data_IF_795427733328
#
_entry.id   IF_795427733328
#
_cell.length_a   1.000
_cell.length_b   1.000
_cell.length_c   1.000
_cell.angle_alpha   90.00
_cell.angle_beta   90.00
_cell.angle_gamma   90.00
#
_symmetry.space_group_name_H-M   'P 1'
#
loop_
_entity.id
_entity.type
_entity.pdbx_description
1 polymer ?
#
# COMPACT_ATOMS: atom_id res chain seq x y z
N UNK A 1 11.23 6.41 -29.26
CA UNK A 1 11.18 6.96 -28.11
C UNK A 1 10.13 7.00 -27.41
N UNK A 2 9.79 6.02 -26.19
CA UNK A 2 8.68 6.24 -25.57
C UNK A 2 8.66 7.48 -24.67
N UNK A 3 7.45 8.11 -24.55
CA UNK A 3 7.21 9.30 -24.36
C UNK A 3 7.74 9.21 -22.91
N UNK A 4 8.12 9.70 -21.71
CA UNK A 4 7.97 9.68 -20.36
C UNK A 4 7.26 10.91 -20.25
N UNK A 5 5.96 10.34 -19.29
CA UNK A 5 5.48 11.41 -19.20
C UNK A 5 5.60 12.56 -17.47
N UNK A 6 5.95 13.87 -18.45
CA UNK A 6 6.47 14.96 -17.33
C UNK A 6 5.92 15.58 -16.89
N UNK A 7 4.73 14.60 -16.05
CA UNK A 7 3.94 15.37 -14.67
C UNK A 7 3.85 14.13 -13.53
N UNK A 8 4.76 15.26 -12.36
CA UNK A 8 4.61 13.87 -11.07
C UNK A 8 3.38 13.67 -10.97
N UNK A 9 3.10 12.02 -10.99
CA UNK A 9 2.27 11.39 -10.45
C UNK A 9 2.03 12.12 -8.92
N UNK A 10 0.46 12.12 -9.10
CA UNK A 10 -0.03 12.29 -7.54
C UNK A 10 -0.93 11.27 -7.24
N UNK A 11 -0.98 10.88 -6.10
CA UNK A 11 -1.64 10.16 -5.01
C UNK A 11 -3.08 10.23 -5.93
N UNK A 12 -3.73 11.23 -6.38
CA UNK A 12 -5.31 11.31 -6.88
C UNK A 12 -4.87 10.80 -8.52
N UNK A 13 -4.23 10.38 -9.19
CA UNK A 13 -3.73 10.40 -10.36
C UNK A 13 -3.53 8.54 -10.35
N UNK A 14 -3.15 7.85 -9.22
CA UNK A 14 -3.18 6.81 -8.71
C UNK A 14 -4.19 5.88 -8.13
N UNK A 15 -5.00 6.94 -7.38
CA UNK A 15 -6.50 6.71 -7.33
C UNK A 15 -7.56 6.49 -8.27
N UNK A 16 -7.13 7.75 -9.64
CA UNK A 16 -8.02 7.26 -10.97
C UNK A 16 -7.84 6.25 -11.40
N UNK A 17 -6.82 5.07 -11.20
CA UNK A 17 -6.91 4.12 -11.78
C UNK A 17 -7.28 2.50 -10.96
N UNK A 18 -8.35 2.09 -11.60
CA UNK A 18 -8.93 1.17 -10.29
C UNK A 18 -7.93 -0.14 -10.17
N UNK A 19 -7.12 -0.71 -11.15
CA UNK A 19 -6.75 -1.29 -11.54
C UNK A 19 -5.59 -1.59 -10.28
N UNK A 20 -4.48 -0.61 -10.35
CA UNK A 20 -3.43 -0.34 -9.61
C UNK A 20 -3.41 -0.05 -8.43
N UNK A 21 -5.10 1.06 -7.90
CA UNK A 21 -5.44 0.85 -6.71
C UNK A 21 -6.46 -0.54 -5.61
N UNK A 22 -6.28 -1.05 -7.14
CA UNK A 22 -6.91 -2.49 -6.20
C UNK A 22 -5.39 -2.98 -5.74
N UNK A 23 -4.04 -3.33 -6.47
CA UNK A 23 -3.25 -3.55 -6.65
C UNK A 23 -2.19 -3.36 -5.20
N UNK A 24 -2.41 -1.48 -4.79
CA UNK A 24 -1.95 -1.05 -3.21
C UNK A 24 -2.88 -1.44 -2.49
N UNK A 25 -3.65 -1.85 -2.84
CA UNK A 25 -4.86 -2.65 -1.64
C UNK A 25 -4.49 -3.86 -1.14
N UNK A 26 -4.32 -4.70 -2.33
CA UNK A 26 -3.41 -6.42 -2.00
C UNK A 26 -2.55 -6.05 -0.98
N UNK A 27 -1.43 -5.18 -1.59
CA UNK A 27 -0.11 -5.20 -0.87
C UNK A 27 0.08 -4.82 0.57
N UNK A 28 -1.36 -3.78 0.48
CA UNK A 28 -1.46 -3.34 2.34
C UNK A 28 -1.84 -4.53 3.11
N UNK A 29 -3.10 -5.22 2.44
CA UNK A 29 -3.48 -6.41 2.52
C UNK A 29 -2.27 -7.50 3.28
N UNK A 30 -1.37 -7.82 2.20
CA UNK A 30 -0.44 -8.93 2.36
C UNK A 30 0.00 -8.54 3.39
N UNK A 31 1.10 -7.38 3.18
CA UNK A 31 2.00 -6.65 4.36
C UNK A 31 1.38 -7.05 5.54
N UNK A 32 0.27 -7.28 5.50
CA UNK A 32 -0.66 -7.14 7.79
C UNK A 32 -0.98 -8.06 7.59
N UNK A 33 -1.17 -9.07 6.63
CA UNK A 33 -1.48 -10.65 6.76
C UNK A 33 -0.51 -11.48 6.49
N UNK A 34 0.80 -11.03 6.23
CA UNK A 34 1.81 -11.64 5.69
C UNK A 34 1.44 -13.29 7.01
N UNK A 35 1.94 -13.36 8.46
CA UNK A 35 2.19 -14.41 9.01
C UNK A 35 0.91 -15.36 9.01
N UNK A 36 -0.76 -14.65 8.45
CA UNK A 36 -1.73 -15.49 9.31
C UNK A 36 -2.43 -15.93 7.37
N UNK A 37 -1.58 -15.21 6.22
CA UNK A 37 -1.82 -15.82 4.74
C UNK A 37 -0.57 -16.81 4.14
N UNK A 38 -0.29 -17.66 4.09
CA UNK A 38 0.54 -18.49 3.10
C UNK A 38 0.50 -17.69 1.45
N UNK A 39 -0.45 -17.34 0.94
CA UNK A 39 -0.48 -16.91 -0.17
C UNK A 39 0.13 -15.36 0.06
N UNK A 40 -0.27 -14.39 1.01
CA UNK A 40 0.37 -13.26 1.26
C UNK A 40 2.15 -13.45 1.64
N UNK A 41 2.21 -13.99 2.50
CA UNK A 41 3.68 -14.62 2.09
C UNK A 41 4.62 -15.28 1.16
N UNK A 42 4.32 -15.94 0.22
CA UNK A 42 4.23 -16.36 -1.07
C UNK A 42 4.74 -15.25 -2.23
N UNK A 43 3.26 -14.37 -1.91
CA UNK A 43 3.42 -13.35 -2.79
C UNK A 43 4.88 -12.64 -2.44
N UNK A 44 4.81 -11.93 -1.12
CA UNK A 44 5.82 -10.99 -0.29
C UNK A 44 7.10 -11.51 -0.74
N UNK A 45 7.78 -13.24 -0.24
CA UNK A 45 8.99 -13.37 -0.71
C UNK A 45 9.18 -13.95 -2.33
N UNK A 46 8.49 -13.48 -3.39
CA UNK A 46 8.93 -13.40 -4.66
C UNK A 46 9.22 -11.81 -4.80
N UNK A 47 8.92 -11.20 -4.38
CA UNK A 47 9.12 -9.41 -4.61
C UNK A 47 10.44 -9.29 -3.95
N UNK A 48 11.18 -8.96 -4.96
CA UNK A 48 13.01 -8.72 -4.99
C UNK A 48 13.19 -7.33 -4.95
N UNK A 49 12.17 -6.51 -5.00
CA UNK A 49 12.19 -4.93 -4.71
C UNK A 49 12.54 -4.65 -3.07
N UNK A 50 13.43 -4.20 -2.24
CA UNK A 50 13.22 -3.61 -1.76
C UNK A 50 12.37 -3.44 -0.61
N UNK A 51 11.90 -2.22 -1.82
CA UNK A 51 10.68 -1.40 -1.25
C UNK A 51 9.40 -2.03 -1.16
N UNK A 52 9.55 -3.61 -1.64
CA UNK A 52 8.18 -4.24 -2.00
C UNK A 52 7.07 -3.72 -3.26
N UNK A 53 7.72 -2.64 -3.61
CA UNK A 53 7.08 -2.16 -5.10
C UNK A 53 7.59 -2.75 -6.11
N UNK A 54 7.28 -4.15 -6.84
CA UNK A 54 7.65 -5.29 -7.64
C UNK A 54 7.02 -5.91 -8.19
N UNK A 55 7.00 -6.98 -9.22
CA UNK A 55 6.68 -8.28 -9.52
C UNK A 55 6.67 -9.11 -8.09
N UNK A 56 5.52 -9.73 -7.59
CA UNK A 56 4.35 -9.96 -8.89
C UNK A 56 3.01 -8.89 -8.85
N UNK A 57 3.14 -7.56 -7.76
CA UNK A 57 2.24 -7.40 -7.49
C UNK A 57 2.24 -5.73 -8.77
N UNK A 58 3.37 -5.32 -9.33
CA UNK A 58 3.55 -4.28 -10.31
C UNK A 58 4.14 -4.50 -11.17
N UNK A 59 3.72 -3.93 -12.67
CA UNK A 59 4.69 -3.96 -13.42
C UNK A 59 5.90 -3.07 -13.55
N UNK A 60 6.78 -3.13 -14.03
CA UNK A 60 7.90 -1.77 -14.18
C UNK A 60 7.40 -0.34 -14.14
N UNK A 61 6.18 -0.21 -15.00
CA UNK A 61 5.84 0.95 -15.42
C UNK A 61 5.11 1.23 -14.12
N UNK A 62 4.39 0.46 -13.63
CA UNK A 62 3.43 1.31 -12.46
C UNK A 62 4.32 1.07 -10.94
N UNK A 63 5.53 0.34 -11.24
CA UNK A 63 6.49 0.71 -10.16
C UNK A 63 7.20 2.25 -10.14
N UNK A 64 7.28 2.42 -11.48
CA UNK A 64 8.18 4.13 -11.74
C UNK A 64 7.19 4.47 -11.33
N UNK A 65 6.20 4.59 -11.99
CA UNK A 65 4.60 5.85 -11.33
C UNK A 65 4.34 5.74 -9.85
N UNK A 66 4.53 4.86 -9.04
CA UNK A 66 4.60 4.54 -7.66
C UNK A 66 6.36 4.99 -6.79
N UNK A 67 7.08 4.70 -7.81
CA UNK A 67 8.13 5.57 -6.56
C UNK A 67 7.82 6.85 -6.79
N UNK A 68 7.50 7.43 -8.10
CA UNK A 68 7.96 8.82 -9.09
C UNK A 68 6.22 9.49 -8.30
N UNK A 69 5.50 8.65 -6.86
CA UNK A 69 4.34 8.95 -6.85
C UNK A 69 4.83 10.41 -5.87
N UNK A 70 4.03 11.51 -5.61
CA UNK A 70 4.66 12.81 -4.98
C UNK A 70 3.21 12.27 -3.86
N UNK A 71 3.69 11.88 -2.62
CA UNK A 71 2.66 11.43 -1.45
C UNK A 71 2.37 12.91 -0.76
N UNK A 72 3.71 13.71 -0.15
CA UNK A 72 3.47 15.10 0.37
C UNK A 72 3.69 16.14 -0.61
N UNK A 73 2.53 16.77 -0.71
CA UNK A 73 2.45 17.90 -1.63
C UNK A 73 3.63 19.23 -0.85
N UNK A 74 3.36 19.14 0.32
CA UNK A 74 4.38 20.30 1.07
C UNK A 74 6.14 19.83 0.89
N UNK A 75 6.47 18.78 1.00
CA UNK A 75 7.80 18.51 0.77
C UNK A 75 8.40 17.72 -0.33
N UNK A 76 7.45 17.96 -1.69
CA UNK A 76 7.28 17.26 -2.23
C UNK A 76 8.54 15.96 -2.45
N UNK A 77 8.34 15.14 -1.46
CA UNK A 77 8.70 13.77 -1.19
C UNK A 77 7.62 12.70 -2.03
N UNK A 78 8.80 12.22 -2.58
CA UNK A 78 8.52 10.77 -3.38
C UNK A 78 8.27 9.46 -2.29
N UNK A 79 6.84 8.95 -2.67
CA UNK A 79 6.91 7.37 -2.08
C UNK A 79 7.92 7.16 -2.14
N UNK A 80 9.00 6.78 -2.85
CA UNK A 80 10.29 6.15 -2.88
C UNK A 80 11.37 6.66 -1.81
N UNK A 81 11.34 7.91 -1.33
CA UNK A 81 12.44 8.65 -0.64
C UNK A 81 11.37 8.67 0.69
N UNK A 82 10.18 8.98 0.77
CA UNK A 82 9.24 8.51 2.36
C UNK A 82 9.78 7.08 2.43
N UNK A 83 9.82 6.20 1.73
CA UNK A 83 9.86 4.44 2.00
C UNK A 83 11.59 4.39 2.94
N UNK A 84 12.21 4.99 1.76
CA UNK A 84 13.72 4.88 2.06
C UNK A 84 14.80 5.61 3.53
N UNK A 85 13.55 7.11 3.89
CA UNK A 85 13.75 7.39 4.51
C UNK A 85 13.36 6.94 6.19
N UNK A 86 12.26 6.71 5.69
CA UNK A 86 11.68 5.51 7.38
C UNK A 86 12.52 4.38 7.46
N UNK A 87 13.06 3.71 6.56
CA UNK A 87 13.80 2.36 7.09
C UNK A 87 15.02 2.75 7.18
N UNK A 88 15.59 4.08 6.89
CA UNK A 88 16.91 3.96 6.95
C UNK A 88 17.04 4.66 8.52
N UNK A 89 15.92 5.60 8.93
CA UNK A 89 15.76 6.38 10.12
C UNK A 89 15.57 4.81 11.06
N UNK A 90 14.79 4.06 10.66
CA UNK A 90 15.06 2.91 11.88
C UNK A 90 15.79 1.95 11.93
N UNK A 91 16.89 1.60 10.80
CA UNK A 91 18.15 1.19 10.52
C UNK A 91 18.69 2.10 11.59
N UNK A 92 19.33 3.23 11.70
CA UNK A 92 19.90 4.02 12.49
C UNK A 92 19.42 4.04 14.13
N UNK A 93 17.96 4.28 14.30
CA UNK A 93 17.77 4.17 15.81
C UNK A 93 17.80 2.36 16.51
N UNK A 94 17.79 1.49 15.47
CA UNK A 94 18.57 -0.21 16.03
C UNK A 94 19.98 0.23 16.30
N UNK A 95 20.96 0.53 15.19
CA UNK A 95 22.09 0.44 15.33
C UNK A 95 22.37 1.29 16.77
N UNK A 96 21.98 2.66 17.08
CA UNK A 96 21.66 3.25 17.86
C UNK A 96 21.59 2.37 19.63
N UNK A 97 20.91 1.64 19.59
CA UNK A 97 20.05 0.22 20.71
C UNK A 97 21.30 -0.84 20.26
N UNK A 98 22.25 -1.09 20.85
CA UNK A 98 23.21 -2.08 21.08
C UNK A 98 23.24 -3.34 20.18
N UNK A 99 24.07 -3.37 18.86
CA UNK A 99 24.16 -4.82 18.67
C UNK A 99 24.14 -6.11 19.06
N UNK A 100 23.11 -6.52 19.48
CA UNK A 100 23.05 -7.94 19.73
C UNK A 100 21.89 -9.11 19.54
N UNK A 101 21.10 -8.24 18.33
CA UNK A 101 20.66 -8.84 17.41
C UNK A 101 20.89 -9.23 15.88
N UNK A 102 22.21 -10.02 15.51
CA UNK A 102 22.55 -9.65 13.98
C UNK A 102 21.14 -10.41 12.64
N UNK A 103 19.63 -10.04 13.33
CA UNK A 103 18.94 -10.65 12.31
C UNK A 103 17.93 -8.84 12.10
N UNK A 104 19.17 -7.98 11.19
CA UNK A 104 18.25 -6.69 10.62
C UNK A 104 16.73 -6.77 9.66
N UNK A 105 16.38 -8.11 9.55
CA UNK A 105 15.66 -8.14 8.53
C UNK A 105 14.36 -7.48 8.40
N UNK A 106 13.78 -6.36 7.65
CA UNK A 106 12.89 -5.29 7.69
C UNK A 106 11.30 -6.65 7.57
N UNK A 107 10.96 -6.16 8.78
CA UNK A 107 9.67 -6.63 8.92
C UNK A 107 8.81 -6.51 7.86
N UNK A 108 8.17 -6.71 7.14
CA UNK A 108 7.10 -6.06 5.85
C UNK A 108 5.90 -5.37 6.95
N UNK A 109 5.32 -6.22 7.73
CA UNK A 109 4.36 -5.27 8.38
C UNK A 109 4.59 -4.77 9.15
N UNK A 110 5.50 -4.48 9.73
CA UNK A 110 5.85 -3.72 10.82
C UNK A 110 6.68 -2.47 10.76
N UNK A 111 7.32 -2.63 9.11
CA UNK A 111 8.54 -1.43 8.87
C UNK A 111 7.71 -0.87 7.65
N UNK A 112 6.45 -1.97 7.31
CA UNK A 112 6.49 -1.06 5.64
C UNK A 112 5.20 -0.90 5.62
N UNK A 113 3.90 -1.79 5.89
CA UNK A 113 3.12 -1.68 6.09
C UNK A 113 2.09 -0.29 6.26
N UNK A 114 3.22 -0.14 7.68
CA UNK A 114 2.38 1.50 8.47
C UNK A 114 2.56 2.26 7.33
N UNK A 115 3.63 2.41 6.83
CA UNK A 115 4.13 3.46 5.22
C UNK A 115 3.18 3.80 4.40
N UNK A 116 2.96 2.52 3.96
CA UNK A 116 2.32 2.29 3.10
C UNK A 116 0.49 3.44 3.32
N UNK A 117 0.27 2.22 4.50
CA UNK A 117 -1.22 3.22 4.83
C UNK A 117 -1.55 4.42 5.48
N UNK A 118 -0.21 5.41 5.73
CA UNK A 118 -0.05 6.81 5.46
C UNK A 118 0.26 7.30 4.73
N UNK A 119 0.99 6.76 3.56
CA UNK A 119 1.25 7.50 2.22
C UNK A 119 -0.28 7.55 1.57
N UNK A 120 -0.97 6.52 1.58
CA UNK A 120 -2.31 6.35 0.75
C UNK A 120 -3.63 6.84 1.74
N UNK A 121 -3.41 7.24 2.58
CA UNK A 121 -4.87 7.56 3.58
C UNK A 121 -5.57 5.98 3.92
N UNK A 122 -4.81 4.71 3.77
CA UNK A 122 -5.99 3.38 3.89
C UNK A 122 -5.49 3.08 5.33
N UNK A 123 -6.92 2.38 5.78
CA UNK A 123 -6.65 1.80 7.12
C UNK A 123 -7.12 0.24 6.88
N UNK A 124 -5.80 -0.54 7.48
CA UNK A 124 -6.09 -1.66 7.52
C UNK A 124 -7.21 -2.64 8.09
N UNK A 125 -8.33 -1.79 9.06
CA UNK A 125 -9.00 -2.31 9.47
C UNK A 125 -10.81 -2.17 8.38
N UNK A 126 -10.24 -1.35 7.56
CA UNK A 126 -11.05 -1.41 6.83
C UNK A 126 -11.33 -2.12 5.39
N UNK A 127 -9.95 -2.74 5.14
CA UNK A 127 -9.54 -3.58 4.52
C UNK A 127 -9.82 -4.98 4.84
N UNK A 128 -9.81 -5.30 5.81
CA UNK A 128 -9.81 -6.55 6.94
C UNK A 128 -11.27 -6.62 6.52
N UNK A 129 -12.13 -5.67 6.66
CA UNK A 129 -13.65 -5.95 7.48
C UNK A 129 -15.02 -5.62 5.85
N UNK A 130 -14.05 -5.33 4.94
CA UNK A 130 -14.56 -5.14 3.26
C UNK A 130 -14.68 -6.34 3.05
N UNK A 131 -16.21 -6.56 2.82
CA UNK A 131 -16.93 -7.82 2.08
C UNK A 131 -16.53 -7.78 0.52
N UNK A 132 -16.41 -7.01 0.14
CA UNK A 132 -16.40 -6.93 -1.87
C UNK A 132 -14.66 -6.97 -1.88
N UNK A 133 -13.72 -6.19 -1.14
CA UNK A 133 -12.50 -6.41 -1.53
C UNK A 133 -11.86 -7.79 -0.60
N UNK A 134 -12.79 -8.84 0.09
CA UNK A 134 -12.35 -9.99 0.19
C UNK A 134 -12.92 -10.82 -0.88
N UNK A 135 -14.04 -10.13 -1.45
CA UNK A 135 -14.74 -11.39 -2.60
C UNK A 135 -13.59 -10.85 -3.55
N UNK A 136 -13.12 -9.94 -3.61
CA UNK A 136 -12.50 -9.52 -4.83
C UNK A 136 -10.92 -10.39 -4.75
N UNK A 137 -10.81 -10.08 -3.63
CA UNK A 137 -9.43 -10.74 -3.11
C UNK A 137 -9.34 -12.25 -3.36
N UNK A 138 -10.22 -13.18 -3.24
CA UNK A 138 -10.83 -14.43 -3.43
C UNK A 138 -11.09 -14.71 -5.30
N UNK A 139 -11.70 -13.96 -5.78
CA UNK A 139 -12.08 -14.25 -7.54
C UNK A 139 -10.81 -13.24 -8.41
N UNK A 140 -10.32 -12.74 -7.82
CA UNK A 140 -9.31 -12.01 -8.43
C UNK A 140 -7.74 -12.18 -7.72
N UNK A 141 -6.52 -12.93 -8.44
CA UNK A 141 -5.70 -13.43 -7.86
C UNK A 141 -4.87 -12.39 -8.59
N UNK A 142 -4.34 -11.05 -7.96
CA UNK A 142 -3.28 -9.94 -8.31
C UNK A 142 -3.21 -8.70 -9.89
N UNK A 143 -4.25 -9.99 -10.82
CA UNK A 143 -4.66 -8.91 -12.57
C UNK A 143 -6.39 -9.11 -12.14
N UNK A 144 -6.61 -7.89 -12.55
CA UNK A 144 -7.93 -7.30 -12.47
C UNK A 144 -8.35 -7.59 -13.63
N UNK A 145 -9.65 -8.50 -13.66
CA UNK A 145 -10.03 -8.83 -14.93
C UNK A 145 -11.76 -8.16 -14.55
N UNK A 146 -12.23 -6.78 -15.21
CA UNK A 146 -13.53 -6.63 -15.18
C UNK A 146 -13.69 -5.71 -13.60
N UNK A 147 -12.48 -5.00 -12.98
CA UNK A 147 -12.23 -3.80 -11.99
C UNK A 147 -12.46 -2.50 -12.71
N UNK A 148 -13.21 -2.50 -13.31
CA UNK A 148 -13.14 -0.88 -13.81
C UNK A 148 -13.73 0.31 -13.02
N UNK A 149 -14.92 -0.71 -11.79
CA UNK A 149 -15.71 0.67 -10.99
C UNK A 149 -14.91 0.47 -9.55
N UNK A 150 -13.38 0.16 -9.52
CA UNK A 150 -13.38 0.18 -8.07
C UNK A 150 -12.34 1.54 -7.97
N UNK A 151 -13.63 2.42 -7.40
CA UNK A 151 -13.28 3.43 -6.74
C UNK A 151 -12.77 3.28 -5.34
N UNK A 152 -12.36 2.28 -4.49
CA UNK A 152 -11.81 2.05 -3.74
C UNK A 152 -12.55 1.63 -2.45
N UNK A 153 -12.09 1.56 -1.46
CA UNK A 153 -13.14 1.62 0.09
C UNK A 153 -14.00 2.29 0.51
N UNK A 154 -15.63 1.63 0.53
CA UNK A 154 -16.43 3.06 0.86
C UNK A 154 -15.98 3.50 2.16
N UNK A 155 -15.73 4.78 2.25
CA UNK A 155 -16.30 5.27 3.70
C UNK A 155 -17.09 5.20 4.10
N UNK A 156 -16.98 4.42 5.26
CA UNK A 156 -17.93 4.24 6.53
C UNK A 156 -18.53 5.99 6.70
N UNK A 157 -19.25 6.15 5.93
CA UNK A 157 -19.98 7.40 6.37
C UNK A 157 -20.81 7.49 7.80
N UNK A 158 -20.15 7.38 8.60
CA UNK A 158 -20.72 7.57 9.91
C UNK A 158 -22.19 8.79 9.49
N UNK A 159 -23.48 7.76 8.87
CA UNK A 159 -24.70 8.51 9.42
C UNK A 159 -24.42 9.07 10.96
N UNK A 160 -24.52 10.16 11.23
CA UNK A 160 -24.77 10.54 12.45
C UNK A 160 -26.86 9.82 12.88
N UNK A 161 -26.46 8.80 13.58
CA UNK A 161 -27.69 8.00 14.24
C UNK A 161 -29.04 9.30 14.52
N UNK A 162 -29.35 9.68 13.88
CA UNK A 162 -30.78 10.62 14.39
C UNK A 162 -31.54 10.15 15.17
N UNK A 163 -31.63 9.40 16.44
CA UNK A 163 -32.21 8.56 17.22
C UNK A 163 -32.36 9.97 18.27
N UNK A 164 -34.08 9.81 17.66
CA UNK A 164 -35.24 10.42 18.77
C UNK A 164 -35.61 12.04 18.73
N UNK A 165 -36.24 12.15 17.81
CA UNK A 165 -37.61 13.23 17.95
C UNK A 165 -38.80 12.62 18.07
N UNK A 166 -39.34 12.09 19.33
CA UNK A 166 -40.68 11.91 19.85
C UNK A 166 -40.48 13.09 20.94
N UNK A 167 -41.38 13.35 21.68
CA UNK A 167 -42.47 14.53 21.02
C UNK A 167 -42.87 15.60 21.97
#
# INVERSE_FOLDING_TARGET
MEAVPSKPTSIGDLKAQPSLWYKIHVLVYDLRNFQENPMAQARLDAVEDLLYIGAPYFDPVEVQQLKACIVDATNSKSLEMLIEDTLRERLERRMKKRVDSGDYRVCAAHDIAPIFEKAFSIKPKDLQTNIDFLALLESCKLEPKGIDNWTGLPKKSFKPNNKHKKR
#
